data_IF_785414551930
#
_entry.id   IF_785414551930
#
_cell.length_a   1.000
_cell.length_b   1.000
_cell.length_c   1.000
_cell.angle_alpha   90.00
_cell.angle_beta   90.00
_cell.angle_gamma   90.00
#
_symmetry.space_group_name_H-M   'P 1'
#
loop_
_entity.id
_entity.type
_entity.pdbx_description
1 polymer ?
#
# COMPACT_ATOMS: atom_id res chain seq x y z
N UNK A 1 14.44 -44.76 12.12
CA UNK A 1 14.70 -43.87 13.06
C UNK A 1 14.83 -42.50 12.59
N UNK A 2 14.31 -41.86 11.97
CA UNK A 2 14.48 -40.35 11.58
C UNK A 2 14.45 -39.30 12.44
N UNK A 3 15.83 -38.76 12.27
CA UNK A 3 16.78 -37.36 13.18
C UNK A 3 16.24 -36.51 12.85
N UNK A 4 15.39 -36.02 12.04
CA UNK A 4 14.90 -34.65 12.05
C UNK A 4 13.45 -34.31 12.58
N UNK A 5 13.34 -33.94 13.56
CA UNK A 5 11.78 -33.41 13.97
C UNK A 5 10.87 -33.36 13.18
N UNK A 6 11.00 -32.22 12.23
CA UNK A 6 9.77 -31.56 11.21
C UNK A 6 9.49 -32.61 10.26
N UNK A 7 10.82 -33.65 10.05
CA UNK A 7 10.34 -35.00 9.11
C UNK A 7 9.17 -36.14 9.67
N UNK A 8 9.60 -36.17 11.09
CA UNK A 8 8.96 -37.18 11.71
C UNK A 8 7.44 -36.88 12.03
N UNK A 9 7.58 -35.80 12.19
CA UNK A 9 5.75 -34.64 12.40
C UNK A 9 4.86 -35.02 11.36
N UNK A 10 6.00 -34.54 9.67
CA UNK A 10 5.23 -34.64 9.04
C UNK A 10 4.67 -36.37 8.47
N UNK A 11 5.76 -37.33 8.88
CA UNK A 11 5.42 -38.88 8.33
C UNK A 11 4.10 -39.15 9.69
N UNK A 12 4.24 -38.71 10.96
CA UNK A 12 3.12 -39.15 12.09
C UNK A 12 1.57 -38.61 11.62
N UNK A 13 1.69 -37.57 10.60
CA UNK A 13 0.53 -36.71 10.56
C UNK A 13 0.05 -37.55 8.78
N UNK A 14 0.79 -37.73 7.74
CA UNK A 14 0.93 -38.46 6.71
C UNK A 14 -0.05 -39.64 7.16
N UNK A 15 0.64 -40.55 8.40
CA UNK A 15 0.18 -41.97 8.99
C UNK A 15 -1.17 -41.58 9.24
N UNK A 16 -1.65 -41.00 10.06
CA UNK A 16 -2.76 -40.04 10.65
C UNK A 16 -3.92 -39.81 9.66
N UNK A 17 -3.71 -39.17 8.71
CA UNK A 17 -4.21 -39.35 7.42
C UNK A 17 -4.67 -40.42 6.20
N UNK A 18 -3.77 -41.25 6.43
CA UNK A 18 -4.28 -42.45 6.00
C UNK A 18 -4.98 -43.57 7.03
N UNK A 19 -5.31 -43.54 8.46
CA UNK A 19 -5.74 -44.17 9.40
C UNK A 19 -7.34 -43.34 9.09
N UNK A 20 -7.70 -42.63 8.50
CA UNK A 20 -8.81 -41.85 8.74
C UNK A 20 -9.31 -42.48 7.48
N UNK A 21 -8.82 -43.01 6.35
CA UNK A 21 -9.42 -43.35 5.18
C UNK A 21 -10.02 -44.74 5.34
N UNK A 22 -9.34 -45.68 6.04
CA UNK A 22 -8.98 -46.96 6.09
C UNK A 22 -10.15 -47.49 7.63
N UNK A 23 -10.95 -49.00 7.73
CA UNK A 23 -11.62 -49.58 8.12
C UNK A 23 -10.70 -49.61 9.53
N UNK A 24 -10.01 -49.00 10.16
CA UNK A 24 -9.28 -49.43 11.69
C UNK A 24 -10.91 -48.69 12.34
N UNK A 25 -10.79 -49.03 13.23
CA UNK A 25 -11.29 -49.04 14.85
C UNK A 25 -11.63 -47.83 15.28
N UNK A 26 -12.26 -47.20 15.68
CA UNK A 26 -13.20 -45.75 16.09
C UNK A 26 -12.22 -45.05 17.15
N UNK A 27 -11.13 -46.26 17.80
CA UNK A 27 -10.35 -45.97 18.45
C UNK A 27 -8.96 -45.33 18.34
N UNK A 28 -8.68 -45.45 16.61
CA UNK A 28 -7.20 -45.19 16.13
C UNK A 28 -7.85 -43.99 15.25
N UNK A 29 -9.37 -43.90 14.82
CA UNK A 29 -9.54 -42.84 14.16
C UNK A 29 -9.72 -41.71 15.15
N UNK A 30 -9.81 -41.62 16.29
CA UNK A 30 -10.15 -40.52 17.50
C UNK A 30 -8.69 -39.51 17.71
N UNK A 31 -7.92 -40.84 17.78
CA UNK A 31 -6.21 -40.61 17.84
C UNK A 31 -5.55 -40.00 16.98
N UNK A 32 -5.78 -40.29 15.65
CA UNK A 32 -5.93 -39.77 13.64
C UNK A 32 -6.40 -38.50 13.92
N UNK A 33 -7.86 -38.25 14.38
CA UNK A 33 -8.35 -36.49 14.32
C UNK A 33 -7.40 -35.92 15.43
N UNK A 34 -7.25 -36.22 16.90
CA UNK A 34 -6.37 -35.84 17.30
C UNK A 34 -5.03 -34.83 17.12
N UNK A 35 -3.92 -36.03 16.27
CA UNK A 35 -2.90 -35.53 15.24
C UNK A 35 -3.37 -34.68 14.22
N UNK A 36 -3.66 -34.58 13.60
CA UNK A 36 -4.42 -33.90 12.60
C UNK A 36 -4.85 -32.49 13.15
N UNK A 37 -5.70 -32.45 13.80
CA UNK A 37 -6.22 -31.36 14.98
C UNK A 37 -5.19 -30.31 15.15
N UNK A 38 -3.63 -31.00 15.94
CA UNK A 38 -3.03 -30.35 15.94
C UNK A 38 -1.87 -29.53 14.76
N UNK A 39 -2.35 -29.69 13.95
CA UNK A 39 -1.73 -29.25 12.65
C UNK A 39 -2.39 -28.02 12.48
N UNK A 40 -3.32 -27.63 12.72
CA UNK A 40 -4.52 -26.70 12.96
C UNK A 40 -4.29 -25.94 11.57
N UNK A 41 -4.06 -26.05 10.67
CA UNK A 41 -4.07 -25.85 8.75
C UNK A 41 -5.65 -25.85 8.04
N UNK A 42 -5.69 -25.34 7.23
CA UNK A 42 -6.74 -25.39 6.20
C UNK A 42 -7.04 -26.70 5.68
N UNK A 43 -5.58 -27.36 5.35
CA UNK A 43 -5.53 -28.44 4.88
C UNK A 43 -6.07 -29.88 6.01
N UNK A 44 -6.01 -29.32 7.19
CA UNK A 44 -6.80 -30.44 7.81
C UNK A 44 -7.76 -30.00 8.05
N UNK A 45 -8.77 -28.94 8.18
CA UNK A 45 -9.94 -29.01 8.17
C UNK A 45 -10.62 -29.64 7.31
N UNK A 46 -9.92 -29.59 5.96
CA UNK A 46 -10.70 -30.16 4.76
C UNK A 46 -10.61 -31.42 4.71
N UNK A 47 -9.40 -32.76 5.63
CA UNK A 47 -9.48 -33.44 5.27
C UNK A 47 -10.26 -34.16 6.80
N UNK A 48 -10.63 -33.32 7.85
CA UNK A 48 -11.55 -33.84 8.70
C UNK A 48 -13.06 -33.27 8.12
N UNK A 49 -13.16 -32.69 7.30
CA UNK A 49 -14.57 -32.18 7.00
C UNK A 49 -15.14 -33.21 6.10
N UNK A 50 -13.97 -34.29 5.29
CA UNK A 50 -14.52 -35.34 5.15
C UNK A 50 -14.67 -36.61 5.63
N UNK A 51 -13.80 -36.47 6.70
CA UNK A 51 -14.35 -37.73 7.76
C UNK A 51 -15.44 -37.49 8.60
N UNK A 52 -16.20 -36.13 8.81
CA UNK A 52 -17.41 -35.82 9.15
C UNK A 52 -18.67 -36.39 8.47
N UNK A 53 -18.24 -36.30 7.07
CA UNK A 53 -19.37 -36.68 6.13
C UNK A 53 -19.31 -37.99 5.59
N UNK A 54 -18.35 -39.02 6.09
CA UNK A 54 -18.57 -40.27 5.98
C UNK A 54 -18.71 -40.78 7.53
N UNK A 55 -18.34 -40.31 8.62
CA UNK A 55 -18.52 -41.31 10.28
C UNK A 55 -19.78 -40.84 11.08
N UNK A 56 -19.70 -41.59 11.89
CA UNK A 56 -20.99 -42.04 12.21
C UNK A 56 -20.76 -42.19 14.07
N UNK A 57 -21.84 -41.58 15.23
CA UNK A 57 -21.49 -41.56 16.25
C UNK A 57 -20.11 -40.74 17.32
N UNK A 58 -18.97 -41.31 18.17
CA UNK A 58 -18.50 -40.73 18.68
C UNK A 58 -17.04 -40.01 17.83
N UNK A 59 -16.91 -40.69 16.64
CA UNK A 59 -15.73 -40.03 15.40
C UNK A 59 -16.08 -38.90 14.99
N UNK A 60 -17.54 -38.41 14.26
CA UNK A 60 -18.28 -37.51 13.97
C UNK A 60 -18.50 -36.50 14.93
N UNK A 61 -18.74 -36.39 16.31
CA UNK A 61 -18.28 -35.72 16.92
C UNK A 61 -17.28 -34.93 17.66
N UNK A 62 -16.13 -35.47 17.77
CA UNK A 62 -14.53 -35.64 17.67
C UNK A 62 -14.20 -34.32 16.68
N UNK A 63 -14.42 -35.15 15.06
CA UNK A 63 -14.28 -34.41 14.43
C UNK A 63 -14.64 -33.11 14.07
N UNK A 64 -16.19 -32.95 14.35
CA UNK A 64 -17.05 -31.58 14.40
C UNK A 64 -16.04 -30.80 15.26
N UNK A 65 -15.92 -31.28 16.58
CA UNK A 65 -15.22 -30.45 17.62
C UNK A 65 -14.00 -29.97 17.03
N UNK A 66 -13.23 -30.87 16.53
CA UNK A 66 -11.62 -30.66 16.22
C UNK A 66 -11.60 -29.61 15.42
N UNK A 67 -12.86 -29.36 14.03
CA UNK A 67 -12.90 -28.93 13.35
C UNK A 67 -13.17 -26.86 13.79
N UNK A 68 -13.89 -27.30 14.94
CA UNK A 68 -14.31 -25.90 15.39
C UNK A 68 -13.75 -25.12 15.80
N UNK A 69 -12.54 -26.27 16.57
CA UNK A 69 -11.46 -25.72 17.81
C UNK A 69 -10.38 -25.07 16.12
N UNK A 70 -9.97 -25.74 15.57
CA UNK A 70 -8.99 -25.13 14.50
C UNK A 70 -9.73 -24.00 13.65
N UNK A 71 -11.09 -23.91 13.54
CA UNK A 71 -11.86 -22.72 12.82
C UNK A 71 -11.78 -21.60 13.50
N UNK A 72 -11.54 -21.48 14.91
CA UNK A 72 -11.54 -20.64 15.80
C UNK A 72 -10.17 -20.31 16.17
N UNK A 73 -9.04 -21.32 16.18
CA UNK A 73 -7.84 -20.52 15.91
C UNK A 73 -7.67 -19.94 14.50
N UNK A 74 -7.99 -20.20 13.07
CA UNK A 74 -7.72 -19.75 11.78
C UNK A 74 -8.40 -18.52 11.92
N UNK A 75 -9.88 -18.06 12.45
CA UNK A 75 -10.39 -16.82 12.57
C UNK A 75 -9.78 -15.80 13.39
N UNK A 76 -9.03 -16.02 14.49
CA UNK A 76 -8.18 -15.23 15.28
C UNK A 76 -7.04 -14.97 14.27
N UNK A 77 -6.19 -15.74 13.45
CA UNK A 77 -4.81 -15.62 12.66
C UNK A 77 -5.66 -14.68 11.69
N UNK A 78 -6.74 -15.05 10.89
CA UNK A 78 -7.26 -14.82 9.71
C UNK A 78 -7.90 -12.95 10.40
N UNK A 79 -7.98 -12.81 11.59
CA UNK A 79 -8.23 -11.17 11.74
C UNK A 79 -7.29 -10.88 12.04
N UNK A 80 -6.12 -11.37 12.69
CA UNK A 80 -5.04 -10.58 12.67
C UNK A 80 -4.23 -10.37 11.28
N UNK A 81 -4.34 -11.46 9.91
CA UNK A 81 -4.30 -10.72 8.83
C UNK A 81 -4.74 -9.76 8.27
N UNK A 82 -5.92 -9.68 8.30
CA UNK A 82 -6.87 -8.37 7.91
C UNK A 82 -6.70 -6.88 8.61
N UNK A 83 -6.39 -6.99 9.93
CA UNK A 83 -5.45 -5.83 10.73
C UNK A 83 -4.37 -5.43 10.10
N UNK A 84 -3.50 -6.18 9.11
CA UNK A 84 -1.82 -5.88 8.83
C UNK A 84 -2.24 -5.76 7.78
N UNK A 85 -3.52 -6.39 6.83
CA UNK A 85 -3.75 -5.78 5.38
C UNK A 85 -4.34 -4.35 5.63
N UNK A 86 -5.16 -3.99 6.42
CA UNK A 86 -5.92 -2.78 6.86
C UNK A 86 -4.74 -1.78 7.07
N UNK A 87 -3.80 -2.14 7.81
CA UNK A 87 -2.54 -0.69 8.45
C UNK A 87 -1.79 -0.88 7.02
N UNK A 88 -1.33 -2.11 6.65
CA UNK A 88 -0.55 -1.44 5.12
C UNK A 88 -1.36 -1.02 4.35
N UNK A 89 -2.61 -1.29 3.83
CA UNK A 89 -3.27 -0.33 2.73
C UNK A 89 -3.56 1.08 3.24
N UNK A 90 -3.86 1.05 4.40
CA UNK A 90 -3.98 2.63 5.52
C UNK A 90 -2.32 3.61 5.19
N UNK A 91 -1.51 2.89 5.13
CA UNK A 91 -0.05 3.82 5.49
C UNK A 91 0.54 3.58 3.77
N UNK A 92 -0.59 3.43 2.86
CA UNK A 92 -0.47 4.07 1.45
C UNK A 92 -1.28 5.11 0.80
N UNK A 93 -2.55 4.74 1.67
CA UNK A 93 -3.68 5.70 1.30
C UNK A 93 -3.30 7.08 2.41
N UNK A 94 -2.45 7.59 3.71
CA UNK A 94 -1.92 7.79 4.32
C UNK A 94 -0.84 8.97 3.73
N UNK A 95 0.13 8.41 2.68
CA UNK A 95 0.43 9.33 1.88
C UNK A 95 0.52 9.54 1.03
N UNK A 96 -0.74 9.35 0.19
CA UNK A 96 -1.59 9.87 -0.73
C UNK A 96 -2.38 11.40 -0.33
N UNK A 97 -2.69 10.74 1.07
CA UNK A 97 -3.44 11.83 1.53
C UNK A 97 -3.25 13.24 2.15
N UNK A 98 -1.59 12.72 2.63
CA UNK A 98 -0.73 13.73 3.32
C UNK A 98 -0.84 14.80 2.20
N UNK A 99 -0.61 14.83 1.25
CA UNK A 99 -0.27 15.63 -0.23
C UNK A 99 -1.43 16.44 -0.38
N UNK A 100 -2.34 15.90 -0.49
CA UNK A 100 -3.34 16.69 -0.63
C UNK A 100 -4.21 17.33 0.45
N UNK A 101 -4.15 16.83 2.13
CA UNK A 101 -4.57 17.57 2.85
C UNK A 101 -3.77 19.26 2.79
N UNK A 102 -2.38 18.97 2.64
CA UNK A 102 -1.44 20.07 2.73
C UNK A 102 -1.95 21.01 1.78
N UNK A 103 -2.18 20.71 0.76
CA UNK A 103 -2.50 21.35 -0.77
C UNK A 103 -4.29 21.92 0.14
N UNK A 104 -5.11 21.57 0.32
CA UNK A 104 -6.59 21.65 0.68
C UNK A 104 -6.26 22.47 2.05
N UNK A 105 -5.54 22.20 2.97
CA UNK A 105 -5.33 22.84 3.95
C UNK A 105 -4.71 24.42 4.12
N UNK A 106 -3.74 24.79 2.96
CA UNK A 106 -3.27 26.15 2.73
C UNK A 106 -3.87 27.09 2.06
N UNK A 107 -4.83 26.21 0.83
CA UNK A 107 -5.18 27.37 -0.07
C UNK A 107 -6.44 26.74 -0.51
N UNK A 108 -6.91 26.37 0.48
CA UNK A 108 -8.57 25.57 0.47
C UNK A 108 -9.18 25.52 -1.03
N UNK A 109 -8.30 25.05 -1.80
CA UNK A 109 -8.08 24.04 -3.54
C UNK A 109 -8.91 22.86 -3.00
N UNK A 110 -9.59 22.64 -3.80
CA UNK A 110 -9.88 20.95 -4.50
C UNK A 110 -8.59 20.90 -5.44
N UNK A 111 -8.20 19.93 -5.37
CA UNK A 111 -6.74 19.55 -6.48
C UNK A 111 -7.67 18.49 -7.04
N UNK A 112 -8.25 18.19 -8.07
CA UNK A 112 -8.62 16.71 -8.93
C UNK A 112 -7.21 15.94 -9.49
N UNK A 113 -6.39 17.36 -9.67
CA UNK A 113 -5.31 16.50 -10.59
C UNK A 113 -3.98 15.19 -9.38
N UNK A 114 -4.09 15.55 -8.48
CA UNK A 114 -3.92 15.05 -7.46
C UNK A 114 -3.09 13.60 -7.65
N UNK A 115 -4.12 12.24 -7.78
CA UNK A 115 -3.89 11.33 -8.35
C UNK A 115 -2.68 11.27 -9.61
N UNK A 116 -3.15 11.83 -10.66
CA UNK A 116 -1.82 12.04 -11.46
C UNK A 116 -0.47 12.30 -11.00
N UNK A 117 -0.52 13.28 -9.88
CA UNK A 117 1.19 13.01 -9.61
C UNK A 117 1.13 11.69 -8.75
N UNK A 118 0.14 11.12 -8.26
CA UNK A 118 0.43 10.12 -8.27
C UNK A 118 1.21 8.94 -9.28
N UNK A 119 0.28 8.94 -9.87
CA UNK A 119 0.41 8.21 -11.74
C UNK A 119 1.97 8.66 -12.01
N UNK A 120 2.28 10.06 -12.10
CA UNK A 120 3.54 10.35 -12.54
C UNK A 120 4.45 10.25 -11.90
N UNK A 121 4.49 9.78 -10.68
CA UNK A 121 5.46 9.19 -9.46
C UNK A 121 5.89 7.94 -9.96
N UNK A 122 4.98 6.86 -10.22
CA UNK A 122 4.75 5.67 -10.53
C UNK A 122 5.16 5.24 -11.64
N UNK A 123 5.02 6.38 -12.73
CA UNK A 123 5.88 6.41 -14.11
C UNK A 123 7.27 6.44 -13.93
N UNK A 124 7.74 7.55 -13.21
CA UNK A 124 8.88 8.23 -13.10
C UNK A 124 9.99 6.74 -12.17
N UNK A 125 9.08 6.03 -11.36
CA UNK A 125 9.90 4.78 -11.09
C UNK A 125 9.65 3.61 -12.14
N UNK A 126 9.40 3.60 -12.83
CA UNK A 126 8.70 2.99 -14.17
C UNK A 126 9.95 2.87 -15.29
N UNK A 127 10.53 4.54 -15.94
CA UNK A 127 11.30 4.84 -16.57
C UNK A 127 12.97 4.60 -15.83
N UNK A 128 12.61 4.95 -14.11
CA UNK A 128 14.08 4.69 -13.55
C UNK A 128 14.63 3.49 -13.88
N UNK A 129 13.73 2.60 -13.65
CA UNK A 129 13.83 0.99 -13.63
C UNK A 129 14.05 1.02 -15.10
N UNK A 130 13.44 1.32 -16.07
CA UNK A 130 14.30 0.81 -17.54
C UNK A 130 15.50 1.48 -17.71
N UNK A 131 15.69 2.54 -17.28
CA UNK A 131 16.92 2.75 -17.96
C UNK A 131 17.92 2.32 -16.85
N UNK A 132 17.73 1.95 -15.50
CA UNK A 132 18.38 0.74 -14.59
C UNK A 132 19.05 -0.35 -15.63
N UNK A 133 17.92 -1.30 -15.84
CA UNK A 133 17.81 -2.61 -16.55
C UNK A 133 18.37 -2.51 -17.93
N UNK A 134 18.38 -1.59 -18.45
CA UNK A 134 19.07 -1.18 -20.01
C UNK A 134 20.63 -1.06 -19.75
N UNK A 135 20.78 0.22 -19.06
CA UNK A 135 22.40 0.73 -18.93
C UNK A 135 23.27 0.35 -17.75
N UNK A 136 22.57 -0.09 -16.15
CA UNK A 136 23.25 -0.43 -15.77
C UNK A 136 22.58 -1.87 -14.29
N UNK A 137 22.73 -2.55 -14.99
CA UNK A 137 22.07 -3.92 -14.38
C UNK A 137 21.85 -4.21 -12.80
N UNK A 138 23.17 -3.77 -12.65
CA UNK A 138 24.10 -3.91 -10.99
C UNK A 138 23.44 -3.05 -10.16
N UNK A 139 22.79 -1.81 -10.44
CA UNK A 139 22.08 -0.89 -9.56
C UNK A 139 20.93 -1.23 -9.80
N UNK A 140 20.30 -2.51 -9.85
CA UNK A 140 18.68 -2.67 -9.81
C UNK A 140 17.91 -2.33 -8.64
N UNK A 141 18.75 -2.91 -7.71
CA UNK A 141 18.72 -2.75 -5.79
C UNK A 141 18.39 -1.72 -5.44
N UNK A 142 18.92 -0.71 -5.88
CA UNK A 142 18.71 0.91 -5.76
C UNK A 142 18.19 1.82 -6.46
N UNK A 143 17.64 1.18 -7.17
CA UNK A 143 16.22 1.64 -8.29
C UNK A 143 15.25 2.59 -7.88
N UNK A 144 14.87 2.18 -5.99
CA UNK A 144 13.95 2.85 -5.44
C UNK A 144 14.33 4.23 -4.82
N UNK A 145 15.66 3.92 -4.59
CA UNK A 145 16.36 4.93 -3.37
C UNK A 145 16.35 5.98 -4.75
N UNK A 146 16.44 6.26 -6.12
CA UNK A 146 16.76 6.81 -7.02
C UNK A 146 15.63 7.41 -7.63
N UNK A 147 14.40 6.43 -7.87
CA UNK A 147 13.32 6.88 -8.23
C UNK A 147 12.46 7.67 -7.17
N UNK A 148 12.66 7.11 -6.12
CA UNK A 148 12.19 8.16 -4.77
C UNK A 148 12.41 10.02 -4.90
N UNK A 149 13.42 10.74 -4.90
CA UNK A 149 13.67 11.72 -5.29
C UNK A 149 13.29 12.38 -6.81
N UNK A 150 13.44 11.65 -8.13
CA UNK A 150 13.21 11.86 -9.50
C UNK A 150 11.73 12.01 -9.07
N UNK A 151 10.67 11.45 -8.29
CA UNK A 151 9.40 11.21 -8.63
C UNK A 151 8.93 12.68 -7.73
N UNK A 152 9.70 12.55 -6.88
CA UNK A 152 9.22 14.04 -5.69
C UNK A 152 9.53 15.01 -6.68
N UNK A 153 10.61 15.28 -7.54
CA UNK A 153 11.07 16.23 -8.14
C UNK A 153 9.87 16.35 -9.45
N UNK A 154 9.68 15.20 -9.74
CA UNK A 154 9.15 15.43 -11.24
C UNK A 154 7.74 15.92 -11.07
N UNK A 155 7.31 15.05 -10.01
CA UNK A 155 5.85 15.48 -9.66
C UNK A 155 5.55 17.09 -8.89
N UNK A 156 6.59 17.08 -8.09
CA UNK A 156 6.44 18.71 -7.43
C UNK A 156 7.14 19.66 -8.90
N UNK A 157 7.77 19.61 -9.31
CA UNK A 157 7.86 20.49 -11.02
C UNK A 157 6.51 21.07 -11.28
N UNK A 158 6.34 19.81 -11.75
CA UNK A 158 4.51 19.63 -12.84
C UNK A 158 3.72 20.35 -11.63
N UNK A 159 3.23 20.15 -9.95
CA UNK A 159 2.78 20.57 -9.39
C UNK A 159 2.83 22.51 -9.30
N UNK A 160 4.30 22.26 -9.51
CA UNK A 160 4.68 24.07 -9.71
C UNK A 160 3.84 24.27 -10.66
N UNK A 161 4.42 23.99 -12.03
CA UNK A 161 3.46 24.67 -13.31
C UNK A 161 2.05 25.03 -13.25
N UNK A 162 1.26 23.95 -12.68
CA UNK A 162 0.08 23.81 -12.72
C UNK A 162 -0.90 25.00 -11.65
N UNK A 163 0.05 25.03 -10.75
CA UNK A 163 -0.11 26.45 -9.55
C UNK A 163 0.01 27.31 -10.24
N UNK A 164 1.34 27.57 -10.75
CA UNK A 164 1.87 29.19 -11.55
C UNK A 164 0.88 29.53 -13.06
N UNK A 165 0.37 27.91 -13.42
CA UNK A 165 -0.02 28.14 -15.25
C UNK A 165 -1.44 28.66 -15.17
N UNK A 166 -1.67 28.04 -14.08
CA UNK A 166 -3.52 27.62 -14.20
C UNK A 166 -4.13 27.86 -12.86
N UNK A 167 -3.78 27.67 -11.68
CA UNK A 167 -4.78 27.37 -10.24
C UNK A 167 -3.88 29.07 -9.56
N UNK A 168 -3.33 29.59 -10.06
CA UNK A 168 -2.85 31.25 -9.24
C UNK A 168 -3.97 31.79 -9.88
N UNK A 169 -4.57 31.92 -11.35
CA UNK A 169 -5.33 32.90 -11.85
C UNK A 169 -7.24 32.32 -11.40
N UNK A 170 -7.02 31.57 -11.06
CA UNK A 170 -8.06 31.03 -10.05
C UNK A 170 -8.73 31.00 -8.91
N UNK A 171 -8.25 31.53 -8.05
CA UNK A 171 -7.96 31.92 -6.99
C UNK A 171 -8.85 32.32 -6.42
N UNK A 172 -9.59 31.86 -5.23
CA UNK A 172 -10.92 32.27 -4.77
C UNK A 172 -12.39 31.82 -5.42
N UNK A 173 -12.30 31.12 -6.48
CA UNK A 173 -12.89 30.65 -7.36
C UNK A 173 -13.19 29.12 -7.46
N UNK A 174 -13.60 28.16 -6.01
CA UNK A 174 -13.17 26.43 -5.73
C UNK A 174 -13.79 25.83 -7.23
N UNK A 175 -14.82 26.33 -7.62
CA UNK A 175 -16.05 25.44 -8.56
C UNK A 175 -15.42 25.77 -9.81
N UNK A 176 -14.03 26.69 -10.60
CA UNK A 176 -13.67 26.79 -11.31
C UNK A 176 -12.38 26.26 -11.85
N UNK A 177 -11.91 25.94 -10.16
CA UNK A 177 -10.38 25.32 -9.93
C UNK A 177 -10.62 23.79 -10.11
N UNK A 178 -11.83 23.50 -9.32
CA UNK A 178 -12.11 22.07 -9.39
C UNK A 178 -12.29 21.48 -11.10
N UNK A 179 -13.37 21.83 -11.86
CA UNK A 179 -13.31 22.14 -13.40
C UNK A 179 -11.87 22.30 -14.01
N UNK A 180 -10.81 22.90 -13.66
CA UNK A 180 -9.25 23.40 -14.14
C UNK A 180 -8.79 22.26 -13.85
N UNK A 181 -8.93 21.59 -12.83
CA UNK A 181 -8.22 20.16 -11.99
C UNK A 181 -8.49 19.24 -12.79
N UNK A 182 -9.73 19.30 -13.06
CA UNK A 182 -10.27 17.91 -13.52
C UNK A 182 -9.69 17.97 -15.11
N UNK A 183 -9.82 18.88 -16.03
CA UNK A 183 -9.55 18.99 -17.37
C UNK A 183 -7.75 19.11 -17.06
N UNK A 184 -7.00 19.39 -16.34
CA UNK A 184 -5.49 19.10 -16.49
C UNK A 184 -5.12 17.12 -16.01
N UNK A 185 -6.16 16.98 -14.86
CA UNK A 185 -6.36 15.41 -15.13
C UNK A 185 -6.06 14.45 -16.29
N UNK A 186 -7.19 15.07 -17.33
CA UNK A 186 -7.78 14.56 -18.76
C UNK A 186 -6.43 14.33 -19.46
N UNK A 187 -5.90 15.89 -19.49
CA UNK A 187 -4.37 15.97 -20.30
C UNK A 187 -3.22 15.25 -19.70
N UNK A 188 -3.41 14.99 -18.57
CA UNK A 188 -1.76 14.08 -17.83
C UNK A 188 -1.82 13.22 -18.23
N UNK A 189 -3.54 12.24 -18.27
CA UNK A 189 -3.49 10.95 -18.27
C UNK A 189 -3.28 10.78 -19.92
N UNK A 190 -4.06 11.48 -20.74
CA UNK A 190 -3.87 11.28 -22.27
C UNK A 190 -2.15 11.60 -22.37
N UNK A 191 -1.48 12.55 -22.15
CA UNK A 191 -0.07 12.44 -22.57
C UNK A 191 0.21 11.18 -21.81
N UNK A 192 0.54 10.78 -20.59
CA UNK A 192 0.85 9.74 -20.02
C UNK A 192 0.57 8.55 -21.26
N UNK A 193 -0.66 8.18 -21.20
CA UNK A 193 -0.96 6.83 -22.09
C UNK A 193 -0.92 7.23 -24.38
N UNK A 194 -0.38 8.18 -24.15
CA UNK A 194 0.34 8.85 -25.73
C UNK A 194 1.71 7.97 -25.55
N UNK A 195 2.44 8.55 -24.31
CA UNK A 195 4.04 8.37 -24.37
C UNK A 195 4.44 6.55 -23.86
N UNK A 196 3.49 6.45 -23.22
CA UNK A 196 3.94 4.56 -22.14
C UNK A 196 2.78 3.83 -22.95
N UNK A 197 1.75 4.11 -23.41
CA UNK A 197 0.70 3.11 -24.20
C UNK A 197 -0.49 3.24 -23.07
N UNK A 198 -1.47 2.44 -22.96
CA UNK A 198 -2.64 1.84 -22.34
C UNK A 198 -2.55 0.81 -21.60
N UNK A 199 -1.82 0.50 -21.84
CA UNK A 199 -1.49 -1.17 -20.91
C UNK A 199 -0.64 -0.83 -19.51
N UNK A 200 -0.95 -1.86 -18.57
CA UNK A 200 -0.10 -2.05 -17.20
C UNK A 200 1.50 -2.64 -17.38
N UNK A 201 2.14 -1.39 -16.93
CA UNK A 201 3.53 -1.70 -16.82
C UNK A 201 3.87 -1.87 -15.65
N UNK A 202 4.75 -3.13 -15.64
CA UNK A 202 5.19 -3.46 -14.12
C UNK A 202 6.44 -2.78 -13.60
N UNK A 203 6.57 -2.15 -12.17
CA UNK A 203 7.51 -2.10 -11.58
C UNK A 203 7.71 -3.46 -10.36
N UNK A 204 9.54 -3.33 -10.99
CA UNK A 204 9.91 -4.78 -10.02
C UNK A 204 10.42 -4.78 -8.61
N UNK A 205 9.97 -5.15 -8.33
CA UNK A 205 11.01 -5.22 -6.63
C UNK A 205 12.11 -5.62 -6.45
N UNK A 206 13.13 -4.87 -5.65
CA UNK A 206 14.21 -4.84 -5.41
C UNK A 206 14.44 -5.85 -4.80
N UNK A 207 15.31 -6.91 -4.58
CA UNK A 207 15.82 -8.00 -3.68
C UNK A 207 15.39 -8.22 -2.33
N UNK A 208 16.06 -7.09 -1.94
CA UNK A 208 15.50 -7.07 -0.27
C UNK A 208 14.20 -6.28 0.41
N UNK A 209 13.27 -5.97 -0.54
CA UNK A 209 11.69 -6.02 -1.00
C UNK A 209 11.12 -7.34 -1.22
N UNK A 210 11.85 -8.47 -1.69
CA UNK A 210 10.72 -9.20 -2.10
C UNK A 210 10.72 -10.41 -0.96
N UNK A 211 9.92 -11.33 -1.31
CA UNK A 211 9.66 -11.75 -0.12
C UNK A 211 8.55 -12.01 1.08
N UNK A 212 8.37 -12.89 1.43
CA UNK A 212 7.44 -12.96 3.01
C UNK A 212 7.77 -13.43 3.42
N UNK A 213 7.88 -13.54 5.00
CA UNK A 213 7.74 -14.16 6.49
C UNK A 213 6.92 -14.48 6.93
N UNK A 214 6.79 -15.81 7.41
CA UNK A 214 5.51 -16.10 8.34
C UNK A 214 5.38 -16.16 9.60
N UNK A 215 4.66 -15.60 10.56
CA UNK A 215 4.85 -15.43 11.80
C UNK A 215 3.42 -16.26 12.25
N UNK A 216 3.75 -17.69 12.47
CA UNK A 216 2.74 -18.54 13.32
C UNK A 216 1.86 -18.56 11.46
N UNK A 217 0.64 -18.57 10.92
CA UNK A 217 -0.46 -18.30 10.06
C UNK A 217 -0.51 -17.41 9.49
N UNK A 218 0.56 -16.23 9.93
CA UNK A 218 0.25 -14.74 9.28
C UNK A 218 1.38 -14.72 7.96
N UNK A 219 0.97 -14.31 6.71
CA UNK A 219 2.40 -14.51 6.26
C UNK A 219 2.31 -12.87 5.66
N UNK A 220 3.39 -12.07 6.06
CA UNK A 220 3.89 -10.81 6.16
C UNK A 220 4.50 -10.41 4.82
N UNK A 221 4.61 -9.62 3.69
CA UNK A 221 5.34 -9.08 2.82
C UNK A 221 5.96 -8.03 3.38
N UNK A 222 7.67 -8.30 2.50
CA UNK A 222 8.49 -7.53 3.34
C UNK A 222 8.12 -6.09 1.91
N UNK A 223 7.33 -6.13 1.01
CA UNK A 223 7.02 -4.75 0.36
C UNK A 223 6.01 -4.12 1.32
N UNK A 224 4.83 -4.64 1.79
CA UNK A 224 3.97 -3.77 2.48
C UNK A 224 4.57 -3.43 4.10
N UNK A 225 5.56 -4.14 4.48
CA UNK A 225 6.18 -3.69 5.84
C UNK A 225 7.13 -1.96 5.33
N UNK A 226 8.17 -2.39 4.32
CA UNK A 226 8.88 -1.46 3.90
C UNK A 226 8.07 -0.17 3.88
N UNK A 227 6.67 -0.45 3.01
CA UNK A 227 5.57 1.24 2.54
C UNK A 227 5.70 1.36 3.62
N UNK A 228 4.74 0.93 5.14
CA UNK A 228 4.39 1.27 6.18
C UNK A 228 5.69 1.75 6.70
N UNK A 229 6.66 1.77 6.82
CA UNK A 229 8.12 2.46 7.80
C UNK A 229 8.25 2.84 7.09
N UNK A 230 7.90 3.47 5.25
CA UNK A 230 8.47 4.63 4.92
C UNK A 230 7.44 5.64 4.87
N UNK A 231 5.81 5.11 4.88
CA UNK A 231 4.94 6.33 4.86
C UNK A 231 5.30 6.93 6.57
N UNK A 232 5.58 5.88 7.37
CA UNK A 232 5.75 6.60 8.77
C UNK A 232 7.28 8.05 8.98
N UNK A 233 7.86 7.46 7.56
CA UNK A 233 9.26 7.88 7.64
C UNK A 233 9.14 9.94 6.81
N UNK A 234 8.12 9.38 6.06
CA UNK A 234 7.85 10.79 5.24
C UNK A 234 6.61 11.66 6.00
N UNK A 235 5.82 11.21 7.35
CA UNK A 235 5.12 11.90 7.95
C UNK A 235 6.00 12.23 9.05
N UNK A 236 6.64 11.74 9.44
CA UNK A 236 7.56 12.58 10.33
C UNK A 236 8.33 13.21 9.77
N UNK A 237 9.19 12.88 8.72
CA UNK A 237 9.86 14.36 7.76
C UNK A 237 8.45 15.74 7.71
N UNK A 238 7.71 15.16 7.23
CA UNK A 238 7.15 16.52 7.21
C UNK A 238 6.03 17.12 8.36
N UNK A 239 5.90 16.60 9.15
CA UNK A 239 5.64 16.81 10.83
C UNK A 239 6.66 17.87 11.41
N UNK A 240 7.98 17.05 10.99
CA UNK A 240 9.20 18.17 10.97
C UNK A 240 9.46 19.30 10.40
N UNK A 241 9.42 19.40 9.29
CA UNK A 241 9.03 20.33 8.26
C UNK A 241 8.17 21.52 8.40
N UNK A 242 7.29 20.53 8.73
CA UNK A 242 5.90 21.83 9.13
C UNK A 242 6.38 22.13 10.93
N UNK A 243 6.28 21.50 11.63
CA UNK A 243 6.41 22.16 12.86
C UNK A 243 7.56 23.30 13.17
N UNK A 244 8.83 23.02 12.34
CA UNK A 244 9.69 22.95 13.35
C UNK A 244 10.65 23.90 11.93
N UNK A 245 10.76 24.09 11.21
CA UNK A 245 10.85 24.97 9.79
C UNK A 245 10.34 26.84 9.64
N UNK A 246 10.90 27.57 9.15
CA UNK A 246 10.69 28.84 8.81
C UNK A 246 9.36 28.64 8.12
N UNK A 247 9.61 27.92 6.88
CA UNK A 247 8.60 27.63 5.39
C UNK A 247 7.45 27.35 6.37
N UNK A 248 7.63 25.86 6.99
CA UNK A 248 6.16 25.53 8.14
C UNK A 248 5.71 26.75 8.84
N UNK A 249 5.97 27.95 9.50
CA UNK A 249 5.98 29.18 9.94
C UNK A 249 5.05 29.82 9.23
N UNK A 250 5.65 29.58 8.01
CA UNK A 250 5.45 30.95 7.13
C UNK A 250 3.63 30.17 6.75
N UNK A 251 3.39 29.12 6.00
CA UNK A 251 2.35 28.24 5.77
C UNK A 251 1.25 28.50 6.81
N UNK A 252 1.96 28.28 8.25
CA UNK A 252 0.67 28.47 9.30
C UNK A 252 -0.18 29.63 9.15
N UNK A 253 1.25 30.76 8.67
CA UNK A 253 0.70 32.23 9.16
C UNK A 253 -0.19 32.65 8.22
N UNK A 254 -0.02 31.94 6.67
CA UNK A 254 -0.92 32.27 5.30
C UNK A 254 -2.02 31.76 5.87
N UNK A 255 -2.82 30.15 6.37
CA UNK A 255 -4.01 29.63 6.80
C UNK A 255 -4.74 30.85 7.63
N UNK A 256 -3.92 30.89 8.58
CA UNK A 256 -4.65 31.76 9.75
C UNK A 256 -4.73 33.20 9.85
N UNK A 257 -4.51 34.09 9.27
CA UNK A 257 -4.89 35.25 7.97
C UNK A 257 -3.84 35.70 6.88
N UNK A 258 -4.33 35.31 6.00
CA UNK A 258 -3.32 35.30 4.37
C UNK A 258 -3.14 37.40 4.49
N UNK A 259 -4.07 37.63 5.04
CA UNK A 259 -3.75 39.62 4.46
C UNK A 259 -2.89 39.71 5.55
N UNK A 260 -3.43 39.67 6.66
CA UNK A 260 -2.23 39.70 7.87
C UNK A 260 -0.79 39.47 7.08
N UNK A 261 -0.32 38.48 7.38
CA UNK A 261 1.01 37.20 6.80
C UNK A 261 1.26 38.18 5.23
N UNK A 262 0.35 38.51 4.25
CA UNK A 262 1.19 39.51 3.27
C UNK A 262 1.66 41.00 3.81
N UNK A 263 0.86 41.44 4.67
CA UNK A 263 1.40 42.77 5.24
C UNK A 263 2.63 42.37 6.19
N UNK A 264 3.03 41.06 6.70
CA UNK A 264 4.41 41.21 7.69
C UNK A 264 5.50 40.82 6.19
N UNK A 265 5.32 40.83 5.19
CA UNK A 265 6.31 40.59 4.18
C UNK A 265 6.37 39.35 3.49
N UNK A 266 5.36 38.30 3.93
CA UNK A 266 5.29 37.20 3.59
C UNK A 266 4.93 37.29 2.05
N UNK A 267 5.92 36.69 1.45
CA UNK A 267 5.32 36.36 -0.37
C UNK A 267 4.36 35.49 -0.09
N UNK A 268 2.90 35.50 -0.06
CA UNK A 268 1.86 34.27 -0.23
C UNK A 268 1.78 33.92 -1.51
N UNK A 269 1.90 34.44 -2.37
CA UNK A 269 1.55 33.74 -4.11
C UNK A 269 3.10 32.30 -3.81
N UNK A 270 4.15 32.79 -3.46
CA UNK A 270 5.51 31.94 -3.19
C UNK A 270 5.46 30.19 -2.59
N UNK A 271 4.49 31.01 -1.13
CA UNK A 271 3.89 29.83 0.00
C UNK A 271 3.03 28.97 -1.03
N UNK A 272 2.01 29.52 -1.46
CA UNK A 272 1.13 28.88 -1.89
C UNK A 272 1.96 27.98 -3.58
N UNK A 273 2.66 28.42 -4.08
CA UNK A 273 3.40 27.48 -5.42
C UNK A 273 4.16 26.25 -4.24
N UNK A 274 5.25 27.00 -3.40
CA UNK A 274 5.81 25.85 -2.45
C UNK A 274 5.06 25.16 -2.20
N UNK A 275 4.01 25.45 -1.29
CA UNK A 275 2.94 23.88 -0.88
C UNK A 275 2.51 23.14 -2.12
N UNK A 276 2.04 23.69 -3.06
CA UNK A 276 1.38 22.97 -3.70
C UNK A 276 2.48 22.23 -4.55
N UNK A 277 3.46 22.07 -5.22
CA UNK A 277 4.76 21.61 -5.05
C UNK A 277 4.89 20.51 -4.19
N UNK A 278 5.07 21.10 -3.19
CA UNK A 278 4.99 19.97 -2.01
C UNK A 278 4.06 19.13 -1.82
N UNK A 279 2.75 19.55 -1.85
CA UNK A 279 1.89 18.26 -2.27
C UNK A 279 2.02 17.61 -2.93
N UNK A 280 1.99 17.84 -4.36
CA UNK A 280 2.19 17.48 -5.58
C UNK A 280 3.86 16.46 -5.63
N UNK A 281 4.55 16.40 -5.18
CA UNK A 281 6.22 15.61 -4.79
C UNK A 281 5.77 14.84 -4.00
N UNK A 282 5.03 15.02 -2.48
CA UNK A 282 4.52 13.78 -1.77
C UNK A 282 3.59 12.90 -2.61
N UNK A 283 2.82 13.25 -3.22
CA UNK A 283 1.94 12.50 -4.23
C UNK A 283 2.67 11.46 -5.07
N UNK A 284 3.68 12.38 -5.94
CA UNK A 284 4.64 11.39 -6.35
C UNK A 284 5.52 10.36 -5.80
N UNK A 285 5.93 10.38 -4.74
CA UNK A 285 6.36 9.68 -3.70
C UNK A 285 5.48 9.00 -3.36
N UNK A 286 4.40 8.78 -2.88
CA UNK A 286 3.15 8.03 -3.07
C UNK A 286 3.09 7.02 -4.03
N UNK A 287 3.16 7.06 -5.41
CA UNK A 287 3.51 6.52 -6.32
C UNK A 287 4.16 5.59 -6.34
N UNK A 288 5.45 5.77 -6.09
CA UNK A 288 6.92 4.82 -5.95
C UNK A 288 6.09 3.96 -5.19
N UNK A 289 5.76 4.21 -4.09
CA UNK A 289 5.54 3.37 -3.42
C UNK A 289 4.21 1.72 -3.68
N UNK A 290 3.34 2.87 -4.27
CA UNK A 290 2.05 2.24 -4.86
C UNK A 290 2.77 1.08 -6.12
N UNK A 291 3.49 1.53 -6.82
CA UNK A 291 4.07 0.63 -7.77
C UNK A 291 4.47 -0.70 -7.43
N UNK A 292 5.03 -0.93 -6.24
CA UNK A 292 5.54 -1.77 -5.57
C UNK A 292 4.67 -3.27 -5.03
N UNK A 293 3.08 -2.37 -4.75
CA UNK A 293 2.08 -3.33 -4.55
C UNK A 293 1.03 -3.15 -5.75
N UNK A 294 0.90 -2.59 -6.72
CA UNK A 294 0.14 -2.95 -7.72
C UNK A 294 0.86 -2.02 -9.14
N UNK A 295 0.57 -3.01 -10.09
CA UNK A 295 0.84 -2.40 -11.71
C UNK A 295 0.50 -0.95 -11.87
N UNK A 296 1.47 -0.44 -12.74
CA UNK A 296 1.34 1.07 -13.13
C UNK A 296 0.29 1.04 -14.19
N UNK A 297 -0.74 2.21 -14.24
CA UNK A 297 -1.50 2.10 -15.29
C UNK A 297 -2.11 3.78 -15.63
N UNK A 298 -2.25 4.09 -16.63
CA UNK A 298 -2.29 5.40 -16.92
C UNK A 298 -3.66 6.08 -16.23
N UNK A 299 -4.79 5.03 -15.95
CA UNK A 299 -5.89 5.16 -15.17
C UNK A 299 -5.46 5.12 -13.12
N UNK A 300 -4.29 4.77 -12.88
CA UNK A 300 -3.84 4.61 -11.70
C UNK A 300 -4.41 5.90 -10.98
N UNK A 301 -4.27 6.97 -10.93
CA UNK A 301 -4.32 8.67 -9.94
C UNK A 301 -6.27 8.06 -9.81
N UNK A 302 -7.23 7.69 -10.71
CA UNK A 302 -8.94 7.63 -10.83
C UNK A 302 -9.17 6.42 -9.93
N UNK A 303 -8.67 5.94 -9.20
CA UNK A 303 -9.08 4.87 -8.27
C UNK A 303 -8.46 4.76 -6.79
N UNK A 304 -7.56 5.80 -6.32
CA UNK A 304 -7.17 5.96 -5.35
C UNK A 304 -7.18 7.72 -5.08
N UNK A 305 -7.24 8.51 -5.51
CA UNK A 305 -8.30 10.08 -5.74
C UNK A 305 -9.33 9.55 -4.53
N UNK A 306 -10.72 9.10 -4.78
CA UNK A 306 -11.58 8.62 -4.52
C UNK A 306 -11.48 8.47 -2.21
N UNK A 307 -10.84 7.27 -2.61
CA UNK A 307 -10.52 6.57 -1.44
C UNK A 307 -9.41 7.59 -0.50
N UNK A 308 -8.74 8.54 -0.73
CA UNK A 308 -7.45 9.08 -0.28
C UNK A 308 -8.84 10.00 0.37
N UNK A 309 -9.30 10.76 -0.78
CA UNK A 309 -10.45 12.15 -0.18
C UNK A 309 -11.32 11.52 1.64
N UNK A 310 -11.80 10.35 1.17
CA UNK A 310 -12.73 9.35 2.54
C UNK A 310 -12.26 8.83 3.41
N UNK A 311 -10.88 8.88 3.78
CA UNK A 311 -9.89 8.06 4.73
C UNK A 311 -9.49 9.67 5.43
#
# INVERSE_FOLDING_TARGET
>A
SETVASVKALLEQARGASILVSDKPDTDKLAAIALIGARGDRDAVSLLTSVEANASGAVKEAATATIASINSTLAFWDAGQNIWYGISLGSVLLLAAIGLAITFGVMGVINMAHGEMVMLGAYTTFVVQQVIRTSFPGLFDWSLVIALPLAFLVAALVGLAIERGIIRFLYGRPLETLLATWGVSLILQQAVRTIFGPTNQEVGNPSWMSGSFDIGQLAITWNRLWILVFALAVFGVLLYVMKRTPWGLQMRAVTANRRMAASMGIKTPWVDALTFALGSGIAGIAGVALSQIDNVSPNLGRGYIIDSFMV
#
